data_IF_224991035304
#
_entry.id   IF_224991035304
#
_cell.length_a   1.000
_cell.length_b   1.000
_cell.length_c   1.000
_cell.angle_alpha   90.00
_cell.angle_beta   90.00
_cell.angle_gamma   90.00
#
_symmetry.space_group_name_H-M   'P 1'
#
loop_
_entity.id
_entity.type
_entity.pdbx_description
1 polymer ?
#
# COMPACT_ATOMS: atom_id res chain seq x y z
N UNK A 1 -31.25 -58.40 12.68
CA UNK A 1 -30.82 -57.80 11.34
C UNK A 1 -31.41 -55.69 12.37
N UNK A 2 -29.87 -55.13 11.78
CA UNK A 2 -29.84 -53.84 11.19
C UNK A 2 -28.50 -53.08 11.07
N UNK A 3 -27.77 -52.92 10.25
CA UNK A 3 -26.32 -52.65 10.97
C UNK A 3 -25.83 -51.23 11.29
N UNK A 4 -24.94 -51.60 12.28
CA UNK A 4 -24.28 -50.55 12.75
C UNK A 4 -23.06 -50.21 11.84
N UNK A 5 -22.97 -49.49 10.44
CA UNK A 5 -22.36 -49.11 9.25
C UNK A 5 -22.38 -47.42 9.25
N UNK A 6 -22.70 -46.30 9.59
CA UNK A 6 -22.78 -45.09 9.26
C UNK A 6 -21.12 -44.00 10.11
N UNK A 7 -20.41 -44.64 10.82
CA UNK A 7 -19.49 -43.81 11.78
C UNK A 7 -18.06 -44.14 11.00
N UNK A 8 -18.06 -44.76 9.85
CA UNK A 8 -16.34 -45.15 9.12
C UNK A 8 -16.17 -43.86 8.46
N UNK A 9 -17.62 -43.55 7.30
CA UNK A 9 -17.21 -42.22 6.27
C UNK A 9 -16.74 -41.01 7.02
N UNK A 10 -16.54 -40.51 8.54
CA UNK A 10 -16.53 -39.20 9.46
C UNK A 10 -14.88 -39.16 9.42
N UNK A 11 -14.45 -40.31 10.14
CA UNK A 11 -13.06 -40.40 10.45
C UNK A 11 -12.18 -40.14 9.03
N UNK A 12 -12.64 -40.70 8.03
CA UNK A 12 -11.26 -40.68 6.97
C UNK A 12 -11.45 -39.24 6.32
N UNK A 13 -12.98 -38.59 5.93
CA UNK A 13 -12.94 -37.45 5.64
C UNK A 13 -12.27 -36.21 6.93
N UNK A 14 -12.19 -36.63 7.90
CA UNK A 14 -11.49 -35.31 8.40
C UNK A 14 -10.10 -35.41 8.73
N UNK A 15 -9.31 -36.95 8.41
CA UNK A 15 -7.87 -36.97 8.24
C UNK A 15 -7.54 -36.57 6.72
N UNK A 16 -8.45 -36.95 6.14
CA UNK A 16 -7.91 -36.54 4.37
C UNK A 16 -8.23 -34.74 4.38
N UNK A 17 -9.20 -34.11 5.06
CA UNK A 17 -9.36 -32.45 5.04
C UNK A 17 -8.22 -31.87 6.15
N UNK A 18 -7.80 -32.57 6.73
CA UNK A 18 -6.32 -32.09 7.84
C UNK A 18 -5.60 -32.10 6.60
N UNK A 19 -5.19 -33.18 5.49
CA UNK A 19 -3.94 -33.85 4.90
C UNK A 19 -3.93 -32.18 4.17
N UNK A 20 -4.89 -31.76 3.86
CA UNK A 20 -4.61 -30.74 2.41
C UNK A 20 -4.81 -29.10 3.11
N UNK A 21 -5.21 -29.12 4.51
CA UNK A 21 -5.30 -27.69 5.17
C UNK A 21 -3.54 -27.26 5.91
N UNK A 22 -3.13 -28.66 6.30
CA UNK A 22 -1.72 -28.47 7.00
C UNK A 22 -0.79 -28.34 5.75
N UNK A 23 -1.10 -29.76 4.78
CA UNK A 23 0.10 -29.62 3.63
C UNK A 23 -0.12 -29.01 3.08
N UNK A 24 -0.76 -28.42 2.27
CA UNK A 24 -0.76 -26.81 1.56
C UNK A 24 -0.77 -25.81 2.36
N UNK A 25 -0.42 -26.07 3.60
CA UNK A 25 -0.36 -24.68 4.37
C UNK A 25 1.74 -24.17 4.11
N UNK A 26 1.42 -22.80 4.32
CA UNK A 26 2.89 -21.78 3.50
C UNK A 26 2.98 -21.45 4.96
N UNK A 27 3.99 -20.79 5.08
CA UNK A 27 4.77 -20.08 6.48
C UNK A 27 6.23 -19.61 5.91
N UNK A 28 6.22 -18.13 6.08
CA UNK A 28 7.17 -16.96 5.71
C UNK A 28 7.55 -16.31 6.50
N UNK A 29 8.98 -15.84 7.03
CA UNK A 29 9.51 -14.92 7.89
C UNK A 29 10.21 -13.75 7.02
N UNK A 30 9.52 -12.47 6.86
CA UNK A 30 10.06 -11.41 6.29
C UNK A 30 10.94 -11.25 7.83
N UNK A 31 12.62 -10.67 7.06
CA UNK A 31 12.93 -9.98 8.42
C UNK A 31 13.73 -8.55 7.45
N UNK A 32 13.31 -7.37 8.15
CA UNK A 32 13.36 -5.99 7.35
C UNK A 32 14.12 -5.21 8.56
N UNK A 33 15.40 -4.41 8.27
CA UNK A 33 16.16 -3.56 9.05
C UNK A 33 16.20 -2.45 8.45
N UNK A 34 15.41 -1.13 8.72
CA UNK A 34 14.75 0.05 8.02
C UNK A 34 15.55 1.40 8.81
N UNK A 35 16.50 2.16 8.13
CA UNK A 35 16.87 3.61 8.04
C UNK A 35 15.83 4.28 7.69
N UNK A 36 15.38 5.06 8.26
CA UNK A 36 14.50 6.07 7.62
C UNK A 36 15.02 7.71 8.32
N UNK A 37 15.15 8.73 7.42
CA UNK A 37 15.75 10.00 7.53
C UNK A 37 15.28 11.00 6.92
N UNK A 38 14.22 11.94 7.52
CA UNK A 38 13.40 13.15 6.92
C UNK A 38 13.73 14.47 7.42
N UNK A 39 14.81 14.98 6.74
CA UNK A 39 15.62 16.08 7.20
C UNK A 39 14.74 17.29 6.70
N UNK A 40 14.26 18.18 7.85
CA UNK A 40 13.46 19.40 7.30
C UNK A 40 13.98 20.75 7.29
N UNK A 41 13.76 21.40 6.07
CA UNK A 41 15.43 22.35 6.03
C UNK A 41 14.78 23.96 6.83
N UNK A 42 14.85 24.28 7.48
CA UNK A 42 15.25 25.30 8.52
C UNK A 42 13.77 25.87 8.70
N UNK A 43 13.52 27.15 9.03
CA UNK A 43 11.78 26.99 9.79
C UNK A 43 11.44 26.93 10.77
N UNK A 44 10.23 26.69 11.88
CA UNK A 44 9.93 26.23 13.22
C UNK A 44 9.29 25.08 13.00
N UNK A 45 9.33 24.28 14.31
CA UNK A 45 8.91 22.80 14.46
C UNK A 45 10.23 21.95 14.67
N UNK A 46 10.24 20.84 14.50
CA UNK A 46 10.82 19.61 14.55
C UNK A 46 12.25 19.54 13.66
N UNK A 47 13.27 19.45 13.65
CA UNK A 47 14.52 19.73 12.56
C UNK A 47 14.33 18.08 11.78
N UNK A 48 14.43 17.12 12.21
CA UNK A 48 14.33 16.19 11.25
C UNK A 48 13.29 14.87 12.36
N UNK A 49 12.57 13.95 11.55
CA UNK A 49 12.20 12.77 11.94
C UNK A 49 13.14 11.31 11.11
N UNK A 50 14.06 11.29 12.19
CA UNK A 50 14.88 10.09 11.81
C UNK A 50 14.31 8.85 12.89
N UNK A 51 14.35 7.73 12.45
CA UNK A 51 14.54 6.91 13.43
C UNK A 51 15.39 5.06 12.54
N UNK A 52 15.94 4.32 13.13
CA UNK A 52 16.32 2.91 12.65
C UNK A 52 16.00 2.00 13.34
N UNK A 53 15.01 1.08 12.58
CA UNK A 53 14.15 -0.01 13.65
C UNK A 53 14.51 -1.83 12.47
N UNK A 54 14.47 -2.85 13.77
CA UNK A 54 14.52 -4.05 13.04
C UNK A 54 13.10 -4.93 13.12
N UNK A 55 12.22 -5.38 11.95
CA UNK A 55 11.57 -5.82 12.16
C UNK A 55 11.27 -7.14 11.61
N UNK A 56 10.29 -8.05 12.02
CA UNK A 56 9.70 -9.16 11.49
C UNK A 56 8.02 -9.26 11.02
N UNK A 57 8.10 -9.91 9.88
CA UNK A 57 6.45 -9.99 9.92
C UNK A 57 6.59 -11.96 9.55
N UNK A 58 5.90 -12.13 9.95
CA UNK A 58 5.69 -13.66 10.35
C UNK A 58 4.14 -13.87 9.71
N UNK A 59 4.49 -14.64 8.16
CA UNK A 59 2.95 -14.82 7.71
C UNK A 59 2.83 -16.14 7.37
N UNK A 60 1.68 -16.81 7.90
CA UNK A 60 1.11 -18.59 8.33
C UNK A 60 -0.07 -18.59 7.53
N UNK A 61 -0.14 -19.57 6.46
CA UNK A 61 -1.54 -19.60 5.69
C UNK A 61 -1.32 -21.43 5.64
N UNK A 62 -2.18 -21.65 6.42
CA UNK A 62 -3.18 -22.72 5.87
C UNK A 62 -3.51 -23.08 4.01
N UNK A 63 -3.38 -24.33 4.53
CA UNK A 63 -4.22 -24.93 2.95
C UNK A 63 -5.89 -25.01 3.08
N UNK A 64 -6.53 -25.19 2.38
CA UNK A 64 -8.10 -25.70 2.19
C UNK A 64 -8.76 -26.52 3.16
N UNK A 65 -9.37 -27.01 3.35
CA UNK A 65 -10.07 -28.33 3.82
C UNK A 65 -10.40 -28.68 2.70
N UNK A 66 -11.13 -30.28 2.64
CA UNK A 66 -11.51 -30.86 1.27
C UNK A 66 -13.20 -30.07 1.17
N UNK A 67 -13.98 -30.25 0.72
CA UNK A 67 -15.32 -30.27 0.48
C UNK A 67 -15.72 -29.11 -0.16
N UNK A 68 -17.29 -28.75 -0.69
CA UNK A 68 -18.05 -27.92 -1.59
C UNK A 68 -17.87 -26.24 -0.98
N UNK A 69 -17.67 -26.72 0.50
CA UNK A 69 -17.45 -25.41 1.08
C UNK A 69 -16.12 -25.18 1.65
N UNK A 70 -14.66 -24.82 1.30
CA UNK A 70 -13.09 -25.17 1.79
C UNK A 70 -13.19 -23.86 2.47
N UNK A 71 -12.55 -24.55 3.78
CA UNK A 71 -12.25 -23.82 5.09
C UNK A 71 -10.57 -23.20 5.19
N UNK A 72 -10.27 -22.26 5.43
CA UNK A 72 -8.96 -21.94 5.77
C UNK A 72 -8.60 -20.95 7.14
N UNK A 73 -7.36 -20.85 7.34
CA UNK A 73 -6.78 -20.33 8.27
C UNK A 73 -5.70 -18.91 7.64
N UNK A 74 -5.49 -17.83 7.87
CA UNK A 74 -4.40 -17.13 7.58
C UNK A 74 -3.89 -16.45 8.74
N UNK A 75 -2.97 -16.31 9.85
CA UNK A 75 -2.36 -15.75 9.77
C UNK A 75 -1.12 -14.81 9.62
N UNK A 76 -1.57 -13.32 10.51
CA UNK A 76 0.25 -12.49 10.20
C UNK A 76 0.48 -11.92 11.56
N UNK A 77 1.79 -11.95 11.87
CA UNK A 77 2.18 -11.39 13.16
C UNK A 77 3.25 -10.65 12.55
N UNK A 78 3.57 -9.44 13.83
CA UNK A 78 4.47 -8.44 13.10
C UNK A 78 5.44 -7.98 14.44
N UNK A 79 6.45 -7.67 14.53
CA UNK A 79 7.29 -7.59 15.49
C UNK A 79 8.63 -6.32 15.41
N UNK A 80 8.23 -4.91 15.99
CA UNK A 80 9.44 -4.35 15.28
C UNK A 80 10.35 -3.98 16.71
N UNK A 81 12.02 -3.50 17.04
CA UNK A 81 12.26 -3.21 17.78
C UNK A 81 13.13 -2.07 17.05
N UNK A 82 13.21 -1.11 18.01
CA UNK A 82 14.17 0.04 18.09
C UNK A 82 15.75 -0.07 18.34
N UNK A 83 16.50 0.26 17.07
CA UNK A 83 17.57 0.77 17.52
C UNK A 83 17.96 1.66 17.51
N UNK A 84 17.88 2.70 17.31
CA UNK A 84 17.98 4.07 16.86
C UNK A 84 17.06 5.07 17.07
N UNK A 85 16.32 6.24 18.16
CA UNK A 85 15.41 6.93 17.76
C UNK A 85 15.36 7.76 18.93
N UNK A 86 14.49 8.61 19.08
CA UNK A 86 14.52 9.84 20.57
C UNK A 86 13.30 10.56 20.55
N UNK A 87 12.54 11.23 21.39
CA UNK A 87 11.31 12.09 21.30
C UNK A 87 11.37 12.83 20.52
N UNK A 88 12.71 13.80 20.00
CA UNK A 88 12.79 14.67 19.41
C UNK A 88 12.82 14.46 18.28
N UNK A 89 12.88 13.39 17.75
CA UNK A 89 13.20 12.66 16.38
C UNK A 89 11.83 11.57 16.09
N UNK A 90 11.40 11.36 16.47
CA UNK A 90 10.56 10.14 16.38
C UNK A 90 8.96 10.60 15.27
N UNK A 91 8.40 9.99 15.16
CA UNK A 91 6.63 9.89 14.54
C UNK A 91 7.44 9.88 12.79
N UNK A 92 8.20 8.78 12.41
CA UNK A 92 8.50 8.40 11.15
C UNK A 92 7.39 7.43 10.36
N UNK A 93 6.83 7.19 11.62
CA UNK A 93 6.02 5.69 11.10
C UNK A 93 7.09 3.77 11.26
N UNK A 94 7.73 4.49 11.44
CA UNK A 94 8.53 2.80 12.12
C UNK A 94 8.22 2.47 13.00
N UNK A 95 8.48 2.97 14.12
CA UNK A 95 7.96 2.70 15.55
C UNK A 95 6.72 2.97 16.07
N UNK A 96 6.35 2.52 17.00
CA UNK A 96 5.06 3.08 17.78
C UNK A 96 5.87 3.98 18.80
N UNK A 97 4.94 5.31 19.31
CA UNK A 97 5.63 6.38 20.33
C UNK A 97 3.92 6.47 20.89
N UNK A 98 4.51 7.40 22.24
CA UNK A 98 3.34 8.03 22.97
C UNK A 98 2.91 9.07 22.17
N UNK A 99 1.81 9.67 22.01
CA UNK A 99 1.76 10.75 21.06
C UNK A 99 1.67 11.87 21.88
N UNK A 100 1.38 12.09 23.28
CA UNK A 100 1.28 13.39 24.11
C UNK A 100 2.94 13.57 24.81
N UNK A 101 3.40 12.66 25.18
CA UNK A 101 4.98 12.31 25.74
C UNK A 101 5.89 12.21 24.90
N UNK A 102 6.02 11.83 23.51
CA UNK A 102 6.94 11.51 22.24
C UNK A 102 7.76 10.40 22.61
N UNK A 103 7.72 9.58 23.63
CA UNK A 103 8.20 8.45 24.09
C UNK A 103 8.25 7.44 22.96
N UNK A 104 9.33 6.55 22.78
CA UNK A 104 8.93 5.81 21.48
C UNK A 104 9.23 4.53 22.39
N UNK A 105 8.30 3.67 22.14
CA UNK A 105 8.20 1.97 22.58
C UNK A 105 9.65 1.18 21.88
N UNK A 106 10.52 0.83 22.72
CA UNK A 106 11.99 -0.12 22.35
C UNK A 106 10.97 -0.80 21.64
N UNK A 107 10.31 -1.74 21.72
CA UNK A 107 8.94 -2.71 21.02
C UNK A 107 8.04 -2.79 20.77
N UNK A 108 7.55 -3.39 19.51
CA UNK A 108 5.92 -2.96 19.67
C UNK A 108 5.55 -4.24 18.41
N UNK A 109 4.17 -4.73 19.02
CA UNK A 109 3.91 -6.35 18.31
C UNK A 109 2.31 -6.00 17.87
N UNK A 110 2.13 -6.24 16.89
CA UNK A 110 1.01 -6.65 15.87
C UNK A 110 0.08 -7.85 15.49
N UNK A 111 -0.37 -8.85 15.51
CA UNK A 111 -0.68 -9.31 14.96
C UNK A 111 -2.66 -9.74 14.43
N UNK A 112 -2.69 -10.34 13.26
CA UNK A 112 -4.04 -10.59 12.90
C UNK A 112 -4.19 -11.82 12.51
N UNK A 113 -5.82 -12.67 12.88
CA UNK A 113 -6.07 -13.86 12.30
C UNK A 113 -7.25 -13.60 11.39
N UNK A 114 -7.30 -14.24 10.26
CA UNK A 114 -8.58 -14.64 9.41
C UNK A 114 -9.50 -15.60 9.00
N UNK A 115 -10.40 -16.17 9.12
CA UNK A 115 -10.96 -17.36 8.62
C UNK A 115 -10.99 -17.20 7.17
N UNK A 116 -11.02 -17.95 6.29
CA UNK A 116 -10.87 -17.99 4.93
C UNK A 116 -12.34 -19.10 4.45
N UNK A 117 -13.49 -19.02 3.82
CA UNK A 117 -13.94 -19.62 3.06
C UNK A 117 -14.08 -19.62 1.39
N UNK A 118 -14.05 -20.85 0.63
CA UNK A 118 -14.16 -20.63 -0.77
C UNK A 118 -14.96 -21.61 -1.04
N UNK A 119 -15.48 -21.19 -2.00
CA UNK A 119 -16.55 -22.00 -2.97
C UNK A 119 -16.38 -21.74 -4.19
N UNK A 120 -15.58 -22.98 -4.90
CA UNK A 120 -15.16 -22.49 -6.55
C UNK A 120 -14.30 -21.80 -6.67
N UNK A 121 -14.76 -20.69 -7.54
CA UNK A 121 -13.75 -19.22 -7.76
C UNK A 121 -13.93 -18.23 -6.74
N UNK A 122 -14.62 -18.11 -5.63
CA UNK A 122 -15.01 -17.23 -4.51
C UNK A 122 -14.82 -17.09 -3.39
N UNK A 123 -14.23 -16.58 -2.85
CA UNK A 123 -13.16 -16.36 -1.63
C UNK A 123 -14.29 -15.16 -0.58
N UNK A 124 -14.64 -15.77 0.72
CA UNK A 124 -14.95 -14.71 1.52
C UNK A 124 -13.39 -14.77 2.53
N UNK A 125 -12.71 -13.72 2.95
CA UNK A 125 -12.09 -13.69 4.19
C UNK A 125 -12.78 -12.87 5.45
N UNK A 126 -12.61 -13.13 6.63
CA UNK A 126 -13.09 -12.64 7.46
C UNK A 126 -11.97 -12.44 8.93
N UNK A 127 -11.70 -11.66 9.33
CA UNK A 127 -10.85 -11.11 10.33
C UNK A 127 -9.93 -9.87 9.47
N UNK A 128 -8.44 -10.11 10.22
CA UNK A 128 -7.65 -8.98 9.81
C UNK A 128 -6.72 -9.77 8.47
N UNK A 129 -6.48 -8.53 7.57
CA UNK A 129 -6.07 -8.87 6.66
C UNK A 129 -5.67 -6.97 5.67
N UNK A 130 -4.71 -7.44 4.89
CA UNK A 130 -4.09 -5.90 3.92
C UNK A 130 -4.14 -6.24 2.29
N UNK A 131 -5.77 -5.59 1.90
CA UNK A 131 -6.28 -5.88 0.94
C UNK A 131 -5.34 -4.73 -0.38
N UNK A 132 -4.91 -4.87 -1.39
CA UNK A 132 -4.53 -4.14 -2.24
C UNK A 132 -5.43 -4.31 -3.22
N UNK A 133 -5.73 -2.80 -3.15
CA UNK A 133 -6.90 -2.08 -4.36
C UNK A 133 -6.55 -0.84 -4.68
N UNK A 134 -7.46 -0.65 -5.75
CA UNK A 134 -7.06 0.94 -6.07
C UNK A 134 -7.19 2.52 -4.67
N UNK A 135 -8.44 1.42 -4.65
CA UNK A 135 -9.20 2.59 -3.52
C UNK A 135 -8.53 2.33 -1.82
N UNK A 136 -7.34 1.15 -1.57
CA UNK A 136 -7.07 1.12 -0.12
C UNK A 136 -6.15 0.33 -0.62
N UNK A 137 -4.48 1.05 -0.79
CA UNK A 137 -3.32 0.72 -1.13
C UNK A 137 -2.57 0.89 -0.23
N UNK A 138 -2.50 -0.29 1.12
CA UNK A 138 -1.74 -0.07 2.25
C UNK A 138 0.45 -0.44 2.14
N UNK A 139 0.88 0.32 1.63
CA UNK A 139 1.95 0.33 0.99
C UNK A 139 2.74 -0.21 2.25
N UNK A 140 3.97 -1.08 1.86
CA UNK A 140 5.07 -1.18 2.67
C UNK A 140 6.46 -0.78 2.90
N UNK A 141 6.20 0.86 2.98
CA UNK A 141 6.67 2.08 3.02
C UNK A 141 7.90 2.55 4.05
N UNK A 142 6.96 1.76 5.13
CA UNK A 142 7.84 2.06 6.49
C UNK A 142 8.26 0.17 6.93
N UNK A 143 7.90 -0.02 8.09
CA UNK A 143 8.48 -1.30 8.59
C UNK A 143 7.38 -2.72 8.68
N UNK A 144 6.04 -1.88 8.67
CA UNK A 144 5.31 -3.04 8.77
C UNK A 144 3.72 -2.04 7.52
N UNK A 145 2.94 -3.31 7.12
CA UNK A 145 1.79 -2.65 6.87
C UNK A 145 0.86 -2.68 7.75
N UNK A 146 -0.48 -1.44 7.72
CA UNK A 146 -1.37 -1.30 8.47
C UNK A 146 -2.22 -3.16 8.43
N UNK A 147 -3.07 -3.33 9.36
CA UNK A 147 -4.11 -4.37 9.26
C UNK A 147 -5.65 -4.05 9.37
N UNK A 148 -6.17 -4.21 8.04
CA UNK A 148 -7.56 -3.62 8.49
C UNK A 148 -8.58 -5.15 8.90
N UNK A 149 -9.41 -4.59 9.82
CA UNK A 149 -10.34 -6.18 10.64
C UNK A 149 -11.80 -5.64 9.65
N UNK A 150 -12.13 -6.73 9.27
CA UNK A 150 -13.76 -6.81 8.36
C UNK A 150 -13.54 -7.57 7.77
N UNK A 151 -14.78 -7.80 6.74
CA UNK A 151 -14.90 -8.62 5.81
C UNK A 151 -14.56 -8.54 4.10
N UNK A 152 -13.92 -9.36 3.34
CA UNK A 152 -13.89 -9.14 1.67
C UNK A 152 -14.08 -10.47 1.29
N UNK A 153 -14.89 -10.37 0.14
CA UNK A 153 -14.97 -11.21 -1.10
C UNK A 153 -14.52 -11.22 -2.16
N UNK A 154 -13.89 -12.11 -2.61
CA UNK A 154 -13.35 -11.84 -4.23
C UNK A 154 -13.64 -13.08 -4.59
N UNK A 155 -14.31 -12.48 -5.82
CA UNK A 155 -14.99 -13.96 -6.79
C UNK A 155 -14.10 -13.70 -8.30
N UNK A 156 -13.57 -14.98 -8.64
CA UNK A 156 -13.50 -15.06 -10.06
C UNK A 156 -14.47 -15.93 -10.80
N UNK A 157 -15.52 -15.96 -10.71
CA UNK A 157 -16.66 -17.31 -11.57
C UNK A 157 -16.53 -17.08 -13.13
N UNK A 158 -16.36 -15.88 -13.67
CA UNK A 158 -16.73 -14.82 -14.85
C UNK A 158 -15.34 -14.55 -15.44
N UNK A 159 -14.90 -15.58 -16.80
CA UNK A 159 -13.75 -15.73 -17.03
C UNK A 159 -13.30 -14.07 -17.84
N UNK A 160 -11.85 -13.98 -17.24
CA UNK A 160 -11.69 -12.27 -17.46
C UNK A 160 -12.17 -11.35 -15.97
N UNK A 161 -13.31 -11.85 -15.37
CA UNK A 161 -13.83 -10.99 -14.54
C UNK A 161 -13.43 -11.21 -13.25
N UNK A 162 -12.68 -10.01 -12.35
CA UNK A 162 -12.48 -10.30 -11.21
C UNK A 162 -13.82 -9.07 -10.14
N UNK A 163 -14.21 -9.80 -9.71
CA UNK A 163 -14.91 -8.80 -8.43
C UNK A 163 -14.79 -8.66 -6.92
N UNK A 164 -14.85 -7.74 -6.54
CA UNK A 164 -14.15 -8.04 -5.03
C UNK A 164 -15.01 -6.78 -4.43
N UNK A 165 -15.49 -7.05 -2.90
CA UNK A 165 -16.68 -6.34 -2.44
C UNK A 165 -15.74 -6.55 -0.99
N UNK A 166 -16.20 -5.20 -0.10
CA UNK A 166 -16.02 -5.40 1.76
C UNK A 166 -16.40 -4.38 2.46
N UNK A 167 -16.30 -4.84 3.53
CA UNK A 167 -16.66 -4.12 4.67
C UNK A 167 -15.61 -3.90 5.86
N UNK A 168 -14.98 -2.90 6.03
CA UNK A 168 -13.74 -2.81 7.49
C UNK A 168 -14.43 -1.71 8.43
N UNK A 169 -14.08 -2.37 9.67
CA UNK A 169 -14.43 -1.52 10.32
C UNK A 169 -13.45 -0.68 11.91
N UNK A 170 -12.06 -1.62 11.73
CA UNK A 170 -10.93 -0.96 12.49
C UNK A 170 -9.77 -1.15 11.32
N UNK A 171 -8.96 -0.19 11.67
CA UNK A 171 -7.55 -0.56 11.22
C UNK A 171 -6.34 -0.45 12.30
N UNK A 172 -5.64 -1.28 12.30
CA UNK A 172 -4.31 -0.94 13.28
C UNK A 172 -3.28 -0.46 12.32
N UNK A 173 -2.84 0.93 12.47
CA UNK A 173 -1.91 1.53 12.16
C UNK A 173 -0.64 0.72 11.62
N UNK A 174 0.26 1.55 10.88
CA UNK A 174 1.54 1.18 10.50
C UNK A 174 2.65 0.73 11.59
N UNK A 175 2.02 1.94 12.32
CA UNK A 175 2.58 2.10 14.00
C UNK A 175 2.42 1.66 14.87
N UNK A 176 1.28 1.43 15.04
CA UNK A 176 -0.22 1.02 16.29
C UNK A 176 0.13 -0.63 16.33
N UNK A 177 -0.32 -0.77 17.61
CA UNK A 177 -1.00 -1.88 18.03
C UNK A 177 -2.52 -2.01 18.42
N UNK A 178 -3.03 -1.29 18.14
CA UNK A 178 -4.50 -0.63 18.43
C UNK A 178 -5.48 -1.25 17.44
N UNK A 179 -6.24 -1.95 17.62
CA UNK A 179 -7.44 -1.66 16.57
C UNK A 179 -8.20 -0.72 16.80
N UNK A 180 -8.20 0.62 16.02
CA UNK A 180 -8.45 2.30 16.32
C UNK A 180 -9.71 2.30 14.47
N UNK A 181 -10.16 3.03 15.06
CA UNK A 181 -11.65 3.28 13.96
C UNK A 181 -10.22 4.25 12.98
N UNK A 182 -11.35 3.75 11.25
CA UNK A 182 -10.86 4.54 10.19
C UNK A 182 -10.87 6.12 10.66
N UNK A 183 -10.35 6.67 9.73
CA UNK A 183 -9.64 7.99 9.48
C UNK A 183 -9.45 8.28 7.87
N UNK A 184 -9.87 9.43 7.43
CA UNK A 184 -8.98 10.10 6.60
C UNK A 184 -7.84 10.71 6.84
N UNK A 185 -6.95 10.53 5.87
CA UNK A 185 -5.85 11.04 6.20
C UNK A 185 -5.85 12.97 6.29
N UNK A 186 -5.13 13.08 6.66
CA UNK A 186 -5.22 14.70 7.51
C UNK A 186 -4.00 15.61 7.30
N UNK A 187 -3.23 14.91 6.10
CA UNK A 187 -1.89 15.42 5.53
C UNK A 187 -2.33 16.95 4.89
N UNK A 188 -0.96 17.47 5.11
CA UNK A 188 -1.70 19.53 4.63
C UNK A 188 -2.94 19.88 5.25
N UNK A 189 -3.18 19.43 6.19
CA UNK A 189 -4.44 19.70 6.59
C UNK A 189 -5.53 20.11 5.83
N UNK A 190 -5.65 19.25 4.75
CA UNK A 190 -6.42 19.34 3.89
C UNK A 190 -7.77 18.58 4.29
N UNK A 191 -7.92 17.93 5.33
CA UNK A 191 -9.21 16.99 5.82
C UNK A 191 -9.05 17.21 7.70
N UNK A 192 -10.13 17.35 8.20
CA UNK A 192 -10.37 16.81 9.63
C UNK A 192 -9.44 15.15 9.93
N UNK A 193 -8.17 14.98 9.71
CA UNK A 193 -7.80 13.88 9.96
C UNK A 193 -8.07 13.20 11.46
N UNK A 194 -8.43 14.07 12.16
CA UNK A 194 -9.54 13.08 13.54
C UNK A 194 -10.70 12.87 13.69
N UNK A 195 -11.34 12.71 12.19
CA UNK A 195 -12.50 12.47 11.77
C UNK A 195 -12.60 10.83 12.13
N UNK A 196 -13.32 10.45 12.82
CA UNK A 196 -13.49 8.85 12.90
C UNK A 196 -14.90 8.56 11.83
N UNK A 197 -14.39 7.40 11.67
CA UNK A 197 -15.63 6.61 10.71
C UNK A 197 -16.17 5.08 11.61
N UNK A 198 -17.25 5.06 11.02
CA UNK A 198 -17.56 3.66 11.56
C UNK A 198 -17.48 2.72 10.81
N UNK A 199 -17.12 2.91 9.64
CA UNK A 199 -16.02 1.93 8.59
C UNK A 199 -16.26 2.34 7.39
N UNK A 200 -15.75 1.19 6.27
CA UNK A 200 -15.20 1.39 5.15
C UNK A 200 -15.74 0.59 3.98
N UNK A 201 -16.63 0.69 3.60
CA UNK A 201 -17.25 0.06 2.52
C UNK A 201 -17.00 -0.22 1.11
N UNK A 202 -16.43 -0.98 0.11
CA UNK A 202 -16.16 -1.00 -1.00
C UNK A 202 -16.64 -1.85 -2.12
N UNK A 203 -17.42 -1.61 -3.14
CA UNK A 203 -17.45 -2.74 -4.31
C UNK A 203 -16.55 -2.52 -5.72
N UNK A 204 -16.45 -3.54 -6.43
CA UNK A 204 -16.16 -3.19 -7.91
C UNK A 204 -15.49 -4.23 -8.37
N UNK A 205 -14.27 -4.22 -9.65
CA UNK A 205 -13.52 -5.47 -10.30
C UNK A 205 -12.88 -4.94 -11.23
N UNK A 206 -12.24 -5.94 -11.96
CA UNK A 206 -11.03 -5.74 -12.84
C UNK A 206 -11.65 -6.90 -13.75
N UNK A 207 -11.21 -6.18 -15.56
CA UNK A 207 -12.28 -7.08 -15.92
C UNK A 207 -11.14 -7.29 -17.27
N UNK A 208 -10.48 -7.99 -18.26
CA UNK A 208 -9.96 -8.36 -19.23
C UNK A 208 -10.58 -7.74 -20.25
N UNK A 209 -11.15 -6.95 -20.78
CA UNK A 209 -11.21 -6.57 -21.98
C UNK A 209 -10.57 -6.73 -23.22
N UNK A 210 -9.37 -6.84 -23.19
CA UNK A 210 -8.56 -7.99 -23.96
C UNK A 210 -7.46 -8.23 -23.47
N UNK A 211 -6.45 -9.30 -24.48
CA UNK A 211 -5.55 -9.94 -23.09
C UNK A 211 -4.59 -9.17 -23.01
N UNK A 212 -4.58 -7.75 -23.90
CA UNK A 212 -3.28 -7.20 -23.37
C UNK A 212 -4.05 -5.72 -22.69
N UNK A 213 -5.55 -5.35 -22.50
CA UNK A 213 -6.04 -4.09 -21.80
C UNK A 213 -7.18 -4.76 -20.63
N UNK A 214 -6.82 -3.98 -19.37
CA UNK A 214 -7.78 -4.40 -18.09
C UNK A 214 -8.33 -2.99 -18.39
N UNK A 215 -9.98 -3.46 -18.01
CA UNK A 215 -10.67 -2.33 -17.60
C UNK A 215 -11.17 -2.37 -16.10
N UNK A 216 -11.01 -1.32 -14.78
CA UNK A 216 -10.88 -1.53 -13.60
C UNK A 216 -12.23 -0.43 -12.86
N UNK A 217 -12.96 -0.90 -12.08
CA UNK A 217 -13.87 -0.01 -11.62
C UNK A 217 -13.87 -0.54 -10.23
N UNK A 218 -14.05 0.40 -9.29
CA UNK A 218 -14.39 0.51 -7.68
C UNK A 218 -15.09 2.05 -6.85
N UNK A 219 -15.87 1.69 -6.45
CA UNK A 219 -16.85 2.15 -5.56
C UNK A 219 -16.13 2.10 -3.96
N UNK A 220 -16.31 2.97 -3.17
CA UNK A 220 -15.94 3.11 -1.97
C UNK A 220 -16.32 4.56 -1.28
N UNK A 221 -16.24 3.91 0.18
CA UNK A 221 -17.19 4.74 1.20
C UNK A 221 -16.54 5.15 2.25
N UNK A 222 -16.06 5.69 3.11
CA UNK A 222 -15.60 6.16 4.47
C UNK A 222 -16.62 6.98 4.97
N UNK A 223 -17.91 5.90 5.57
CA UNK A 223 -18.88 6.43 6.47
C UNK A 223 -18.69 8.06 6.98
N UNK A 224 -19.96 8.56 6.90
CA UNK A 224 -19.99 10.16 7.30
C UNK A 224 -18.24 10.97 6.73
N UNK A 225 -17.60 10.65 6.03
CA UNK A 225 -16.35 11.11 5.79
C UNK A 225 -16.65 11.75 4.16
N UNK A 226 -16.44 10.39 3.53
CA UNK A 226 -16.04 10.54 1.79
C UNK A 226 -16.92 9.34 0.99
N UNK A 227 -17.22 9.49 -0.12
CA UNK A 227 -17.13 8.86 -0.78
C UNK A 227 -16.19 8.81 -2.15
N UNK A 228 -15.63 7.86 -2.69
CA UNK A 228 -14.90 8.03 -3.87
C UNK A 228 -15.51 6.96 -5.30
N UNK A 229 -15.12 6.98 -6.44
CA UNK A 229 -15.54 6.11 -8.05
C UNK A 229 -14.09 6.36 -8.07
N UNK A 230 -13.48 5.59 -8.67
CA UNK A 230 -12.42 4.90 -9.34
C UNK A 230 -12.64 4.34 -10.77
N UNK A 231 -11.76 4.62 -11.42
CA UNK A 231 -12.28 3.90 -12.85
C UNK A 231 -10.75 4.23 -13.33
N UNK A 232 -10.33 2.84 -13.80
CA UNK A 232 -8.95 2.84 -14.34
C UNK A 232 -8.47 2.07 -15.76
N UNK A 233 -7.69 2.09 -16.53
CA UNK A 233 -7.12 1.23 -18.12
C UNK A 233 -5.97 1.04 -17.96
N UNK A 234 -5.59 -0.28 -18.23
CA UNK A 234 -4.17 -0.62 -17.77
C UNK A 234 -3.84 -1.74 -19.33
N UNK A 235 -2.65 -0.44 -20.51
CA UNK A 235 -3.01 -1.76 -21.78
C UNK A 235 -1.39 -1.38 -21.70
N UNK A 236 -0.73 -2.79 -22.02
CA UNK A 236 0.66 -3.38 -22.48
C UNK A 236 0.64 -3.65 -24.19
N UNK A 237 1.38 -3.02 -24.63
CA UNK A 237 1.77 -3.48 -25.71
C UNK A 237 3.26 -3.57 -26.87
N UNK A 238 3.57 -4.62 -27.12
CA UNK A 238 4.91 -4.11 -28.04
C UNK A 238 5.09 -3.23 -28.51
N UNK A 239 5.85 -2.74 -28.57
CA UNK A 239 5.95 -1.26 -29.77
C UNK A 239 7.14 -0.84 -30.37
N UNK A 240 7.47 -1.72 -31.31
CA UNK A 240 9.23 -1.78 -32.17
C UNK A 240 9.99 -2.63 -31.25
N UNK A 241 10.70 -2.62 -30.88
CA UNK A 241 12.21 -3.06 -30.83
C UNK A 241 11.55 -3.59 -29.18
N UNK A 242 10.49 -2.86 -28.48
CA UNK A 242 10.17 -2.79 -26.58
C UNK A 242 8.89 -2.78 -26.49
N UNK A 243 8.22 -2.81 -25.44
CA UNK A 243 6.74 -2.77 -24.86
C UNK A 243 6.12 -1.44 -23.85
N UNK A 244 5.17 -0.75 -24.62
CA UNK A 244 4.66 0.45 -24.03
C UNK A 244 3.77 0.14 -23.21
N UNK A 245 3.66 0.39 -21.53
CA UNK A 245 2.67 0.09 -20.83
C UNK A 245 2.15 1.56 -20.82
N UNK A 246 0.82 1.60 -21.17
CA UNK A 246 -0.06 2.54 -20.49
C UNK A 246 -1.51 2.53 -19.72
N UNK A 247 -1.37 3.46 -19.04
CA UNK A 247 -2.41 3.60 -17.72
C UNK A 247 -2.88 4.75 -17.55
N UNK A 248 -4.49 5.05 -17.06
CA UNK A 248 -4.87 6.34 -17.23
C UNK A 248 -6.17 5.36 -15.99
N UNK A 249 -6.38 6.62 -14.97
CA UNK A 249 -6.87 6.12 -14.03
C UNK A 249 -7.42 7.62 -13.39
N UNK A 250 -9.05 7.67 -13.37
CA UNK A 250 -9.80 8.90 -12.84
C UNK A 250 -10.28 8.39 -11.61
N UNK A 251 -10.06 9.15 -10.53
CA UNK A 251 -11.16 9.35 -8.94
C UNK A 251 -11.93 10.71 -9.02
N UNK A 252 -13.08 10.46 -8.54
CA UNK A 252 -14.39 11.49 -8.38
C UNK A 252 -14.42 10.72 -7.03
N UNK A 253 -14.08 12.32 -6.10
CA UNK A 253 -14.16 12.08 -4.61
C UNK A 253 -15.08 13.00 -4.10
N UNK A 254 -16.40 12.71 -3.68
CA UNK A 254 -17.58 14.07 -2.90
C UNK A 254 -17.47 13.52 -1.27
N UNK A 255 -17.96 14.23 -0.53
CA UNK A 255 -18.37 13.84 0.86
C UNK A 255 -19.28 13.13 0.99
N UNK A 256 -19.29 12.47 2.19
CA UNK A 256 -20.58 11.81 2.55
C UNK A 256 -20.97 11.83 3.89
N UNK A 257 -22.13 11.60 4.01
CA UNK A 257 -23.02 11.65 5.71
C UNK A 257 -23.01 12.97 5.98
N UNK A 258 -22.49 12.69 7.43
CA UNK A 258 -22.57 14.11 8.34
C UNK A 258 -21.41 14.89 7.73
N UNK A 259 -20.18 14.44 6.88
CA UNK A 259 -19.03 15.47 6.21
C UNK A 259 -18.24 15.44 7.09
N UNK A 260 -17.69 15.08 8.32
CA UNK A 260 -16.99 14.86 9.71
C UNK A 260 -15.77 15.50 9.30
N UNK A 261 -15.08 15.03 8.09
CA UNK A 261 -13.77 15.46 7.76
C UNK A 261 -13.88 16.84 6.84
N UNK A 262 -14.67 17.69 6.99
CA UNK A 262 -14.95 18.69 6.26
C UNK A 262 -15.38 18.25 4.65
N UNK A 263 -15.49 19.72 3.62
CA UNK A 263 -16.15 19.61 2.55
C UNK A 263 -14.61 18.41 1.27
N UNK A 264 -15.15 17.94 0.91
CA UNK A 264 -14.84 17.18 0.35
C UNK A 264 -15.55 17.16 -1.33
N UNK A 265 -14.71 17.96 -2.51
CA UNK A 265 -15.16 18.08 -3.60
C UNK A 265 -13.70 17.94 -5.12
N UNK A 266 -13.39 16.68 -5.05
CA UNK A 266 -11.96 16.50 -5.98
C UNK A 266 -12.44 15.14 -7.04
N UNK A 267 -12.03 15.97 -8.44
CA UNK A 267 -12.03 14.82 -9.14
C UNK A 267 -9.93 14.88 -9.66
N UNK A 268 -9.16 13.31 -9.71
CA UNK A 268 -8.13 13.45 -9.98
C UNK A 268 -7.76 12.33 -10.66
N UNK A 269 -7.34 13.14 -12.39
CA UNK A 269 -6.88 12.58 -13.13
C UNK A 269 -5.25 12.18 -13.43
N UNK A 270 -4.73 10.79 -13.82
CA UNK A 270 -3.50 10.39 -13.24
C UNK A 270 -3.44 9.65 -15.03
N UNK A 271 -2.41 9.79 -15.86
CA UNK A 271 -1.87 9.21 -17.32
C UNK A 271 -0.64 8.88 -17.23
N UNK A 272 -0.39 7.79 -17.07
CA UNK A 272 1.23 7.43 -17.38
C UNK A 272 1.59 5.78 -18.39
N UNK A 273 2.57 6.58 -19.24
CA UNK A 273 3.07 5.82 -20.25
C UNK A 273 4.62 5.30 -20.28
N UNK A 274 4.73 4.13 -20.05
CA UNK A 274 6.05 3.52 -19.68
C UNK A 274 6.73 2.83 -20.89
N UNK A 275 8.01 2.81 -21.40
CA UNK A 275 7.93 1.93 -22.83
C UNK A 275 9.67 1.74 -22.38
N UNK A 276 9.58 0.37 -22.00
CA UNK A 276 10.88 -0.67 -21.89
C UNK A 276 11.33 -0.80 -23.02
N UNK A 277 12.60 -1.07 -23.36
CA UNK A 277 14.28 -0.61 -24.00
C UNK A 277 15.00 -1.79 -23.92
N UNK A 278 15.33 -2.78 -23.80
CA UNK A 278 16.29 -3.82 -23.27
C UNK A 278 16.45 -3.31 -22.18
N UNK A 279 17.14 -2.94 -21.39
CA UNK A 279 17.90 -2.31 -19.96
C UNK A 279 16.94 -1.08 -19.15
N UNK A 280 16.36 -0.40 -20.22
CA UNK A 280 16.11 0.94 -19.83
C UNK A 280 14.24 0.66 -20.06
N UNK A 281 13.97 1.14 -18.75
CA UNK A 281 12.25 1.87 -19.12
C UNK A 281 12.24 3.28 -18.57
N UNK A 282 11.69 4.30 -19.62
CA UNK A 282 11.19 5.13 -19.61
C UNK A 282 9.96 5.86 -19.42
N UNK A 283 9.77 6.38 -18.30
CA UNK A 283 8.22 6.78 -17.72
C UNK A 283 7.89 8.52 -18.12
N UNK A 284 6.82 8.38 -18.55
CA UNK A 284 6.65 9.87 -18.28
C UNK A 284 4.99 10.27 -18.18
N UNK A 285 4.42 10.49 -16.85
CA UNK A 285 3.35 10.94 -16.16
C UNK A 285 2.41 12.10 -16.11
N UNK A 286 1.48 12.41 -16.12
CA UNK A 286 0.55 13.46 -15.51
C UNK A 286 -0.77 13.41 -14.44
N UNK A 287 -0.40 13.85 -13.47
CA UNK A 287 -1.99 14.27 -13.02
C UNK A 287 -2.14 15.75 -12.55
N UNK A 288 -3.76 15.56 -12.68
CA UNK A 288 -4.21 16.61 -12.66
C UNK A 288 -5.64 16.85 -11.47
N UNK A 289 -5.31 17.23 -10.22
CA UNK A 289 -6.41 17.71 -9.54
C UNK A 289 -7.69 18.85 -9.50
N UNK A 290 -8.76 18.63 -9.89
CA UNK A 290 -9.66 19.54 -10.09
C UNK A 290 -10.48 19.60 -9.23
N UNK A 291 -11.97 20.05 -8.95
CA UNK A 291 -12.71 20.70 -7.74
C UNK A 291 -11.88 21.86 -6.86
N UNK A 292 -12.72 21.44 -5.97
CA UNK A 292 -11.70 22.86 -4.63
C UNK A 292 -11.25 22.16 -3.20
N UNK A 293 -11.48 20.48 -3.59
CA UNK A 293 -10.53 19.61 -2.09
C UNK A 293 -9.44 19.53 -2.88
N UNK A 294 -8.47 18.87 -2.20
CA UNK A 294 -7.58 17.99 -2.06
C UNK A 294 -8.24 16.79 -2.32
N UNK A 295 -7.46 15.13 -2.74
CA UNK A 295 -7.86 14.15 -3.29
C UNK A 295 -7.79 13.14 -1.51
N UNK A 296 -9.28 13.03 -1.01
CA UNK A 296 -8.80 12.09 0.15
C UNK A 296 -8.59 10.58 0.17
N UNK A 297 -7.82 9.63 1.30
CA UNK A 297 -7.97 8.57 1.17
C UNK A 297 -7.72 8.43 2.45
N UNK A 298 -7.53 7.33 2.79
CA UNK A 298 -7.67 6.70 4.22
C UNK A 298 -6.24 6.87 4.74
N UNK A 299 -6.24 6.90 5.96
CA UNK A 299 -4.96 7.18 6.69
C UNK A 299 -4.11 6.17 6.85
N UNK A 300 -2.66 6.42 7.31
CA UNK A 300 -1.81 5.50 7.22
C UNK A 300 -1.57 4.67 6.12
N UNK A 301 -2.38 4.83 5.12
CA UNK A 301 -2.11 4.17 3.59
C UNK A 301 -1.29 4.96 2.66
N UNK A 302 -0.81 4.85 1.67
CA UNK A 302 -0.59 5.71 0.79
C UNK A 302 -1.74 5.55 -0.54
N UNK A 303 -1.31 6.70 -1.30
CA UNK A 303 -2.79 6.28 -2.50
C UNK A 303 -2.26 6.14 -4.02
N UNK A 304 -3.07 5.63 -4.52
CA UNK A 304 -2.88 4.72 -5.62
C UNK A 304 -3.20 5.72 -6.76
N UNK A 305 -1.75 6.44 -6.85
CA UNK A 305 -1.04 7.52 -7.65
C UNK A 305 -0.52 7.53 -8.40
N UNK A 306 -0.40 8.29 -9.83
CA UNK A 306 1.24 7.82 -10.69
C UNK A 306 2.24 8.00 -10.13
N UNK A 307 2.17 9.20 -9.26
CA UNK A 307 3.56 9.24 -8.82
C UNK A 307 3.86 8.40 -7.38
N UNK A 308 3.15 7.91 -7.40
CA UNK A 308 3.25 6.25 -6.04
C UNK A 308 4.54 6.04 -5.55
N UNK A 309 5.12 5.87 -4.39
CA UNK A 309 6.09 6.06 -4.20
C UNK A 309 7.46 7.29 -3.92
N UNK A 310 6.50 8.29 -4.30
CA UNK A 310 7.59 9.20 -4.26
C UNK A 310 7.87 9.39 -2.33
N UNK A 311 8.85 10.10 -2.60
CA UNK A 311 9.63 9.80 -0.90
C UNK A 311 8.90 11.03 -0.06
N UNK A 312 8.81 12.49 -0.45
CA UNK A 312 7.96 13.31 0.36
C UNK A 312 6.91 14.06 0.75
N UNK A 313 6.13 13.51 -0.70
CA UNK A 313 4.64 14.13 -0.66
C UNK A 313 3.71 13.27 -1.60
N UNK A 314 2.30 13.38 -1.76
CA UNK A 314 1.67 12.79 -2.82
C UNK A 314 1.11 13.28 -4.01
N UNK A 315 1.76 14.69 -3.64
CA UNK A 315 0.95 15.45 -4.57
C UNK A 315 -0.08 15.36 -5.07
N UNK A 316 -1.25 15.74 -3.79
CA UNK A 316 -2.56 15.81 -3.82
C UNK A 316 -3.34 17.19 -2.96
N UNK A 317 -2.74 18.39 -3.52
CA UNK A 317 -3.25 19.11 -2.74
C UNK A 317 -4.53 19.94 -3.84
N UNK A 318 -5.28 21.13 -3.48
CA UNK A 318 -6.02 21.14 -4.44
C UNK A 318 -5.71 21.97 -5.27
N UNK A 319 -6.15 21.52 -6.58
CA UNK A 319 -6.14 21.93 -7.71
C UNK A 319 -4.59 21.73 -8.53
N UNK A 320 -4.02 21.10 -8.40
CA UNK A 320 -2.42 20.60 -8.21
C UNK A 320 -2.82 19.73 -9.80
N UNK A 321 -1.13 20.62 -10.49
CA UNK A 321 -1.21 19.96 -12.03
C UNK A 321 0.45 19.43 -12.14
N UNK A 322 0.56 18.02 -12.23
CA UNK A 322 1.61 17.32 -11.68
C UNK A 322 1.94 16.80 -12.76
N UNK A 323 3.66 16.94 -12.87
CA UNK A 323 4.43 16.28 -14.31
C UNK A 323 5.50 15.15 -13.56
N UNK A 324 5.62 14.34 -14.26
CA UNK A 324 6.57 13.44 -13.61
C UNK A 324 7.28 12.93 -14.52
N UNK A 325 8.81 12.68 -14.93
CA UNK A 325 9.78 11.62 -15.68
C UNK A 325 10.05 10.72 -14.94
N UNK A 326 10.55 9.50 -15.19
CA UNK A 326 11.28 8.74 -14.29
C UNK A 326 12.05 7.54 -15.49
N UNK A 327 12.99 6.92 -14.67
CA UNK A 327 14.24 6.40 -15.51
C UNK A 327 14.57 5.00 -14.61
N UNK A 328 14.38 3.46 -15.20
CA UNK A 328 14.51 2.45 -14.31
C UNK A 328 15.60 2.08 -15.37
N UNK A 329 16.80 1.58 -15.17
CA UNK A 329 17.67 0.33 -15.55
C UNK A 329 17.63 -0.40 -14.73
N UNK A 330 17.94 -1.74 -15.61
CA UNK A 330 18.00 -3.50 -14.79
C UNK A 330 19.51 -3.73 -15.30
N UNK A 331 20.63 -3.43 -14.59
CA UNK A 331 22.04 -4.24 -15.06
C UNK A 331 21.99 -5.62 -15.32
N UNK A 332 21.30 -6.34 -15.03
CA UNK A 332 21.42 -8.01 -15.49
C UNK A 332 21.81 -8.04 -16.97
N UNK A 333 21.69 -7.64 -17.69
CA UNK A 333 21.92 -7.80 -19.11
C UNK A 333 23.65 -6.89 -19.21
N UNK A 334 23.91 -6.10 -18.23
CA UNK A 334 25.72 -6.12 -17.98
C UNK A 334 26.20 -6.87 -17.08
N UNK A 335 25.92 -7.99 -16.73
CA UNK A 335 26.19 -9.01 -15.55
C UNK A 335 26.16 -8.89 -14.43
N UNK A 336 25.27 -7.63 -13.83
CA UNK A 336 25.21 -7.55 -12.62
C UNK A 336 23.40 -7.69 -12.34
N UNK A 337 23.15 -8.99 -12.72
CA UNK A 337 22.08 -9.45 -12.00
C UNK A 337 21.44 -9.09 -10.69
N UNK A 338 20.10 -8.14 -10.55
CA UNK A 338 19.91 -7.84 -9.09
C UNK A 338 19.94 -6.41 -9.15
N UNK A 339 20.74 -5.70 -9.71
CA UNK A 339 21.41 -4.12 -9.39
C UNK A 339 20.22 -3.52 -10.19
N UNK A 340 19.79 -2.38 -9.90
CA UNK A 340 18.91 -2.04 -10.61
C UNK A 340 19.00 -0.27 -9.80
N UNK A 341 18.49 0.54 -11.12
CA UNK A 341 18.78 2.11 -10.72
C UNK A 341 17.10 3.06 -10.95
N UNK A 342 16.90 3.50 -10.60
CA UNK A 342 15.69 4.65 -10.95
C UNK A 342 16.06 6.08 -10.38
N UNK A 343 15.80 6.85 -11.31
CA UNK A 343 15.61 8.21 -11.09
C UNK A 343 14.54 9.13 -11.48
N UNK A 344 14.23 9.95 -10.76
CA UNK A 344 12.72 10.21 -11.01
C UNK A 344 13.05 11.90 -10.75
N UNK A 345 11.88 12.58 -11.21
CA UNK A 345 11.57 13.83 -11.29
C UNK A 345 10.09 14.15 -11.11
N UNK A 346 9.84 14.71 -10.19
CA UNK A 346 8.37 15.17 -9.98
C UNK A 346 8.59 17.14 -10.09
N UNK A 347 7.23 17.25 -10.57
CA UNK A 347 6.91 18.81 -10.35
C UNK A 347 5.59 18.52 -9.95
N UNK A 348 4.45 19.39 -9.54
CA UNK A 348 3.48 19.74 -9.05
C UNK A 348 3.53 21.68 -9.29
N UNK A 349 2.52 21.51 -9.47
CA UNK A 349 2.21 23.44 -9.97
C UNK A 349 0.42 23.78 -9.67
N UNK A 350 0.08 25.40 -9.46
CA UNK A 350 -1.09 25.39 -9.11
C UNK A 350 -1.93 24.96 -8.39
N UNK A 351 -0.93 24.54 -6.68
CA UNK A 351 -1.60 24.12 -5.74
C UNK A 351 -2.11 25.61 -5.36
N UNK A 352 -3.50 25.12 -4.83
CA UNK A 352 -4.30 26.72 -4.08
C UNK A 352 -3.64 25.93 -2.22
N UNK A 353 -3.02 26.59 -1.93
CA UNK A 353 -2.86 26.59 -0.77
C UNK A 353 -2.68 28.38 -0.21
N UNK A 354 -3.48 28.79 1.44
CA UNK A 354 -3.33 29.70 1.58
C UNK A 354 -2.08 30.50 1.60
N UNK A 355 -1.52 30.02 1.90
CA UNK A 355 0.26 30.51 2.25
C UNK A 355 0.77 30.89 1.22
N UNK A 356 0.72 30.10 -0.40
CA UNK A 356 1.36 30.75 -1.47
C UNK A 356 0.22 31.44 -2.36
N UNK A 357 -0.35 31.70 -1.87
CA UNK A 357 -1.66 32.87 -2.88
C UNK A 357 -1.99 32.01 -3.40
N UNK A 358 -2.61 30.92 -3.52
CA UNK A 358 -3.35 30.55 -4.60
C UNK A 358 -2.24 29.73 -5.34
N UNK A 359 -0.84 30.44 -5.72
CA UNK A 359 0.18 29.82 -6.77
C UNK A 359 1.44 28.80 -5.93
N UNK A 360 0.95 27.33 -5.09
CA UNK A 360 1.66 26.90 -4.72
C UNK A 360 2.81 25.56 -6.17
N UNK A 361 3.80 25.90 -5.57
CA UNK A 361 4.79 24.63 -6.52
C UNK A 361 5.19 24.30 -5.48
N UNK A 362 5.58 22.67 -5.99
CA UNK A 362 6.93 22.08 -5.55
C UNK A 362 7.22 20.68 -6.46
N UNK A 363 8.45 20.36 -5.83
CA UNK A 363 8.98 19.59 -6.75
C UNK A 363 9.93 18.54 -6.22
N UNK A 364 10.19 17.58 -6.61
CA UNK A 364 11.14 16.63 -5.53
C UNK A 364 12.20 15.68 -6.92
N UNK A 365 13.09 15.33 -6.34
CA UNK A 365 14.32 14.08 -7.49
C UNK A 365 14.24 13.32 -6.23
N UNK A 366 14.29 12.26 -6.70
CA UNK A 366 14.53 10.73 -6.16
C UNK A 366 15.52 10.05 -6.79
N UNK A 367 16.70 9.38 -6.16
CA UNK A 367 17.79 8.57 -6.64
C UNK A 367 17.46 6.94 -5.52
N UNK A 368 17.28 5.71 -6.63
CA UNK A 368 17.28 4.77 -6.13
C UNK A 368 18.21 3.97 -6.45
N UNK A 369 19.03 2.97 -5.64
CA UNK A 369 19.75 2.33 -5.89
C UNK A 369 19.35 0.65 -5.31
N UNK A 370 19.01 -0.04 -5.74
CA UNK A 370 18.56 -2.01 -4.95
C UNK A 370 19.14 -3.16 -5.73
N UNK A 371 20.08 -3.54 -4.61
CA UNK A 371 20.26 -4.91 -4.84
C UNK A 371 19.49 -5.90 -4.46
N UNK A 372 19.70 -7.39 -5.55
CA UNK A 372 18.79 -8.31 -4.59
C UNK A 372 20.69 -9.55 -4.75
N UNK A 373 20.81 -10.29 -3.82
CA UNK A 373 21.88 -11.26 -4.50
C UNK A 373 21.15 -12.23 -4.74
N UNK A 374 21.62 -13.48 -5.90
CA UNK A 374 21.05 -13.41 -6.70
C UNK A 374 20.99 -15.31 -6.41
N UNK A 375 22.22 -15.52 -5.49
CA UNK A 375 22.84 -17.15 -5.24
C UNK A 375 23.79 -16.97 -3.77
N UNK A 376 23.69 -18.28 -3.30
CA UNK A 376 24.82 -18.52 -2.50
C UNK A 376 23.22 -18.29 -1.40
N UNK A 377 24.48 -18.40 0.25
CA UNK A 377 23.78 -18.56 1.61
C UNK A 377 23.08 -17.17 1.70
N UNK A 378 23.03 -15.85 0.80
CA UNK A 378 22.37 -15.06 1.02
C UNK A 378 21.52 -14.62 0.09
N UNK A 379 21.29 -15.62 -0.95
CA UNK A 379 20.02 -15.38 -2.16
C UNK A 379 19.05 -14.78 -1.61
N UNK A 380 18.45 -13.83 -2.19
CA UNK A 380 17.09 -13.18 -1.80
C UNK A 380 17.59 -11.82 -1.18
N UNK A 381 18.64 -11.88 0.01
CA UNK A 381 18.92 -10.50 0.29
C UNK A 381 19.05 -9.33 -0.18
N UNK A 382 17.65 -8.12 -0.24
CA UNK A 382 17.80 -7.54 -0.60
C UNK A 382 18.20 -6.10 0.14
N UNK A 383 19.27 -5.05 -0.44
CA UNK A 383 19.87 -3.94 -0.07
C UNK A 383 18.88 -2.84 -0.99
N UNK A 384 18.18 -1.91 -0.34
CA UNK A 384 17.84 -0.76 -1.26
C UNK A 384 18.01 0.74 -0.59
N UNK A 385 18.53 1.59 -0.91
CA UNK A 385 18.78 3.34 -0.60
C UNK A 385 17.76 3.68 -1.43
N UNK A 386 17.56 4.68 -0.88
CA UNK A 386 16.57 5.66 -1.83
C UNK A 386 17.39 7.35 -1.37
N UNK A 387 17.13 8.07 -1.83
CA UNK A 387 17.64 9.49 -1.58
C UNK A 387 16.38 10.42 -2.64
N UNK A 388 15.87 11.29 -1.69
CA UNK A 388 15.11 12.21 -2.47
C UNK A 388 14.92 13.81 -2.15
N UNK A 389 15.32 14.85 -2.69
CA UNK A 389 15.51 15.88 -2.09
C UNK A 389 14.09 17.20 -2.83
N UNK A 390 13.46 17.55 -1.64
CA UNK A 390 11.86 18.13 -2.16
C UNK A 390 12.20 19.68 -1.93
N UNK A 391 11.33 20.79 -2.66
CA UNK A 391 11.41 21.86 -2.37
C UNK A 391 10.06 22.72 -3.08
N UNK A 392 9.61 23.46 -2.53
CA UNK A 392 8.31 23.82 -2.25
C UNK A 392 8.45 25.48 -2.17
N UNK A 393 7.12 26.03 -2.49
CA UNK A 393 7.17 27.54 -2.13
C UNK A 393 5.91 28.05 -0.73
N UNK A 394 5.33 26.63 0.08
CA UNK A 394 4.25 26.57 0.83
C UNK A 394 4.36 26.40 2.49
N UNK A 395 5.53 25.09 2.46
CA UNK A 395 6.09 24.37 3.66
C UNK A 395 7.52 24.39 4.06
N UNK A 396 8.20 23.64 4.15
CA UNK A 396 9.44 23.53 4.59
C UNK A 396 9.61 22.67 3.54
N UNK A 397 11.08 22.63 2.74
CA UNK A 397 11.86 22.00 2.29
C UNK A 397 12.02 20.74 3.16
N UNK A 398 12.85 19.36 1.83
CA UNK A 398 12.84 17.69 2.54
C UNK A 398 13.84 17.30 1.90
N UNK A 399 14.92 16.79 3.27
CA UNK A 399 16.39 15.61 2.40
C UNK A 399 15.75 14.70 2.72
N UNK A 400 15.26 13.75 2.01
CA UNK A 400 14.74 12.56 2.70
C UNK A 400 15.95 11.19 2.36
N UNK A 401 15.82 9.88 3.17
CA UNK A 401 16.85 9.15 3.13
C UNK A 401 16.35 7.88 3.75
N UNK A 402 15.98 6.91 2.60
CA UNK A 402 15.36 5.39 3.07
C UNK A 402 16.47 4.61 3.24
N UNK A 403 17.08 3.72 3.90
CA UNK A 403 17.91 2.83 3.63
C UNK A 403 16.86 1.14 4.39
N UNK A 404 16.74 -0.12 3.42
CA UNK A 404 16.47 -0.99 3.80
C UNK A 404 16.79 -2.38 3.22
N UNK A 405 17.28 -2.94 4.40
CA UNK A 405 17.90 -4.73 4.05
C UNK A 405 16.59 -5.78 4.51
N UNK A 406 16.17 -6.11 3.22
CA UNK A 406 14.91 -7.10 3.44
C UNK A 406 15.63 -8.73 3.21
N UNK A 407 15.23 -9.35 4.09
CA UNK A 407 15.44 -10.96 3.77
C UNK A 407 14.12 -11.45 3.67
N UNK A 408 13.17 -12.27 2.84
CA UNK A 408 12.38 -13.79 2.95
C UNK A 408 12.76 -14.99 2.93
N UNK A 409 12.40 -15.51 4.67
CA UNK A 409 12.77 -16.66 4.70
C UNK A 409 11.22 -17.71 4.55
N UNK A 410 11.34 -19.08 3.70
CA UNK A 410 10.25 -19.73 3.53
C UNK A 410 10.67 -20.76 4.65
N UNK A 411 9.83 -20.38 5.42
CA UNK A 411 9.55 -21.95 7.05
C UNK A 411 9.47 -23.00 6.46
N UNK A 412 8.56 -23.38 5.53
CA UNK A 412 7.61 -24.69 5.08
C UNK A 412 6.94 -24.33 3.84
#
# INVERSE_FOLDING_TARGET
>A
MKPLYALLPLLVATQAAQADFIKDSKGSLQIRNYYFDHDFQGGPGLDEMREWAQGFILKADSGYTEGPVQFGLSFIGMTGFQLDSSPDRTGTGLLSFNPRTREVNDNYSKAGISARFKVSNTELQVGHMTPLLPIMFPVTARLFPPLFRGGMVTSGEIDGLTLRGGYFDRQKYRDSTEDAKLRVSGLNGRFNGTAESSGFMFGGGDYKLLDNLTGSYYYAQLNDIYKQHYVGLTHTTPLGPGALKSEAYYFDSSEDGAAKAGRVDNGNLNLNAAYTLGANTFSLGYMHLSGDTGMPYLASIDPYVMVGGALATEYLNPKERVWQFKHDYDFARHGLPGLKTQIRFIQGRNIHEPVADGNGEEWERDLEVSYVVQSGSLAGLGLRLRHGHYQNNFSRDVEQTRVNIDYTLALW
#
